data_IF_256551213520
#
_entry.id   IF_256551213520
#
_cell.length_a   1.000
_cell.length_b   1.000
_cell.length_c   1.000
_cell.angle_alpha   90.00
_cell.angle_beta   90.00
_cell.angle_gamma   90.00
#
_symmetry.space_group_name_H-M   'P 1'
#
loop_
_entity.id
_entity.type
_entity.pdbx_description
1 polymer ?
2 non-polymer ?
3 non-polymer ?
4 water ?
#
# COMPACT_ATOMS: atom_id res chain seq x y z
N UNK A 10 18.65 -17.72 -6.50
CA UNK A 10 17.72 -18.72 -7.06
C UNK A 10 16.94 -18.11 -8.25
N UNK A 11 17.57 -18.29 -9.39
CA UNK A 11 17.07 -17.91 -10.70
C UNK A 11 16.43 -19.13 -11.36
N UNK A 12 15.31 -18.86 -11.99
CA UNK A 12 14.53 -19.83 -12.73
C UNK A 12 15.04 -19.77 -14.17
N UNK A 13 15.05 -20.91 -14.81
CA UNK A 13 15.54 -21.04 -16.19
C UNK A 13 14.64 -20.24 -17.11
N UNK A 14 15.27 -19.49 -18.00
CA UNK A 14 14.62 -18.61 -18.94
C UNK A 14 13.72 -19.39 -19.90
N UNK A 15 12.47 -18.97 -19.96
CA UNK A 15 11.51 -19.59 -20.91
C UNK A 15 12.06 -19.27 -22.32
N UNK A 16 11.62 -20.11 -23.27
CA UNK A 16 12.03 -19.96 -24.66
C UNK A 16 11.66 -18.63 -25.27
N UNK A 17 10.49 -18.09 -25.00
CA UNK A 17 10.06 -16.85 -25.62
C UNK A 17 10.74 -15.59 -25.19
N UNK A 18 11.59 -15.66 -24.18
CA UNK A 18 12.22 -14.43 -23.60
C UNK A 18 13.56 -14.11 -24.19
N UNK A 19 13.69 -12.99 -24.90
CA UNK A 19 14.99 -12.61 -25.49
C UNK A 19 15.98 -12.28 -24.36
N UNK A 20 17.18 -12.81 -24.45
CA UNK A 20 18.18 -12.72 -23.40
C UNK A 20 18.55 -11.29 -23.01
N UNK A 21 18.39 -10.37 -23.91
CA UNK A 21 18.65 -8.96 -23.82
C UNK A 21 17.58 -8.26 -22.98
N UNK A 22 16.45 -8.99 -22.75
CA UNK A 22 15.39 -8.40 -21.92
C UNK A 22 15.53 -8.84 -20.50
N UNK A 23 16.51 -9.61 -20.17
CA UNK A 23 16.71 -10.12 -18.81
C UNK A 23 17.39 -9.03 -17.92
N UNK A 24 16.76 -8.90 -16.80
CA UNK A 24 17.18 -8.03 -15.68
C UNK A 24 16.67 -8.74 -14.42
N UNK A 25 17.59 -9.33 -13.68
CA UNK A 25 17.26 -10.11 -12.49
C UNK A 25 17.01 -9.30 -11.22
N UNK A 26 15.91 -8.66 -11.17
CA UNK A 26 15.34 -7.92 -10.08
C UNK A 26 14.53 -8.86 -9.17
N UNK A 27 14.86 -8.75 -7.89
CA UNK A 27 14.15 -9.46 -6.81
C UNK A 27 13.30 -8.45 -6.06
N UNK A 28 12.01 -8.41 -6.28
CA UNK A 28 11.06 -7.53 -5.68
C UNK A 28 11.05 -7.67 -4.14
N UNK A 29 11.45 -8.83 -3.64
CA UNK A 29 11.46 -9.08 -2.23
C UNK A 29 12.76 -8.70 -1.53
N UNK A 30 13.80 -8.59 -2.31
CA UNK A 30 15.12 -8.29 -1.82
C UNK A 30 15.96 -7.65 -2.93
N UNK A 31 15.60 -6.45 -3.25
CA UNK A 31 16.34 -5.68 -4.27
C UNK A 31 17.72 -5.34 -3.68
N UNK A 32 18.64 -5.20 -4.62
CA UNK A 32 20.04 -4.98 -4.36
C UNK A 32 20.35 -3.74 -3.57
N UNK A 33 19.83 -2.59 -3.98
CA UNK A 33 20.39 -1.44 -3.15
C UNK A 33 19.50 -1.02 -2.05
N UNK A 34 18.93 -1.99 -1.35
CA UNK A 34 17.98 -1.74 -0.25
C UNK A 34 18.51 -0.76 0.75
N UNK A 35 19.80 -0.81 0.99
CA UNK A 35 20.44 0.15 1.94
C UNK A 35 20.15 1.62 1.62
N UNK A 36 20.16 1.98 0.37
CA UNK A 36 19.91 3.34 -0.12
C UNK A 36 18.46 3.80 0.04
N UNK A 37 17.60 2.87 0.48
CA UNK A 37 16.15 3.21 0.58
C UNK A 37 15.42 2.34 -0.49
N UNK A 38 14.19 2.02 -0.19
CA UNK A 38 13.35 1.11 -0.99
C UNK A 38 12.97 1.70 -2.34
N UNK A 39 12.53 2.91 -2.44
CA UNK A 39 12.21 3.60 -3.64
C UNK A 39 13.43 3.71 -4.57
N UNK A 40 14.57 4.09 -3.96
CA UNK A 40 15.84 4.11 -4.70
C UNK A 40 16.24 2.72 -5.18
N UNK A 41 16.07 1.67 -4.44
CA UNK A 41 16.37 0.28 -4.84
C UNK A 41 15.53 -0.13 -6.05
N UNK A 42 14.30 0.20 -6.11
CA UNK A 42 13.38 -0.01 -7.25
C UNK A 42 13.72 0.79 -8.47
N UNK A 43 14.08 2.07 -8.28
CA UNK A 43 14.43 3.02 -9.29
C UNK A 43 15.62 2.61 -10.12
N UNK A 44 16.36 1.60 -9.76
CA UNK A 44 17.41 1.03 -10.60
C UNK A 44 16.81 0.56 -11.96
N UNK A 45 15.58 0.10 -11.96
CA UNK A 45 14.81 -0.37 -13.08
C UNK A 45 14.64 0.72 -14.14
N UNK A 46 14.75 1.97 -13.69
CA UNK A 46 14.59 3.12 -14.57
C UNK A 46 15.86 3.75 -15.09
N UNK A 47 16.96 3.11 -14.85
CA UNK A 47 18.26 3.55 -15.41
C UNK A 47 18.27 3.28 -16.92
N UNK A 48 19.05 4.09 -17.61
CA UNK A 48 19.26 4.05 -19.05
C UNK A 48 19.67 2.68 -19.59
N UNK A 49 20.29 1.83 -18.83
CA UNK A 49 20.74 0.52 -19.25
C UNK A 49 19.57 -0.50 -19.22
N UNK A 50 18.44 -0.05 -18.72
CA UNK A 50 17.31 -0.95 -18.54
C UNK A 50 16.26 -0.73 -19.58
N UNK A 51 15.89 -1.81 -20.27
CA UNK A 51 14.73 -1.71 -21.21
C UNK A 51 13.45 -1.39 -20.42
N UNK A 52 12.42 -0.89 -21.09
CA UNK A 52 11.13 -0.53 -20.55
C UNK A 52 10.36 -1.71 -19.93
N UNK A 53 10.64 -2.88 -20.45
CA UNK A 53 9.99 -4.13 -20.14
C UNK A 53 11.03 -5.19 -20.08
N UNK A 54 11.22 -5.73 -18.89
CA UNK A 54 12.24 -6.70 -18.62
C UNK A 54 11.60 -7.94 -18.04
N UNK A 55 12.37 -8.99 -18.06
CA UNK A 55 12.03 -10.28 -17.49
C UNK A 55 13.07 -10.51 -16.37
N UNK A 56 12.56 -10.88 -15.22
CA UNK A 56 13.45 -11.25 -14.12
C UNK A 56 13.32 -12.74 -13.91
N UNK A 57 14.41 -13.39 -13.59
CA UNK A 57 14.40 -14.82 -13.31
C UNK A 57 14.12 -15.15 -11.88
N UNK A 58 13.97 -14.11 -11.06
CA UNK A 58 13.74 -14.32 -9.62
C UNK A 58 12.25 -14.57 -9.40
N UNK A 59 12.00 -15.20 -8.28
CA UNK A 59 10.65 -15.39 -7.78
C UNK A 59 9.82 -16.15 -8.81
N UNK A 60 10.52 -17.00 -9.57
CA UNK A 60 9.94 -17.88 -10.55
C UNK A 60 9.90 -17.39 -11.99
N UNK A 61 10.24 -16.15 -12.27
CA UNK A 61 10.24 -15.57 -13.60
C UNK A 61 8.96 -14.85 -13.88
N UNK A 62 9.10 -13.58 -14.27
CA UNK A 62 7.95 -12.70 -14.53
C UNK A 62 8.50 -11.45 -15.20
N UNK A 63 7.62 -10.76 -15.88
CA UNK A 63 7.89 -9.52 -16.56
C UNK A 63 7.75 -8.38 -15.52
N UNK A 64 8.34 -7.25 -15.85
CA UNK A 64 8.21 -6.03 -15.02
C UNK A 64 8.11 -4.88 -16.02
N UNK A 65 7.08 -4.12 -15.97
CA UNK A 65 7.02 -2.89 -16.77
C UNK A 65 7.69 -1.80 -15.88
N UNK A 66 8.53 -0.98 -16.51
CA UNK A 66 9.32 -0.01 -15.73
C UNK A 66 8.90 1.40 -15.85
N UNK A 67 8.00 1.76 -16.71
CA UNK A 67 7.65 3.13 -17.08
C UNK A 67 6.20 3.36 -16.84
N UNK A 68 5.92 4.56 -16.32
CA UNK A 68 4.54 4.93 -16.02
C UNK A 68 3.62 4.71 -17.18
N UNK A 69 4.08 4.98 -18.39
CA UNK A 69 3.28 4.80 -19.62
C UNK A 69 2.79 3.37 -19.78
N UNK A 70 3.65 2.40 -19.65
CA UNK A 70 3.37 1.00 -19.79
C UNK A 70 2.52 0.50 -18.66
N UNK A 71 2.84 0.93 -17.44
CA UNK A 71 2.09 0.53 -16.24
C UNK A 71 0.62 0.97 -16.38
N UNK A 72 0.38 2.17 -16.80
CA UNK A 72 -0.96 2.70 -16.97
C UNK A 72 -1.74 1.93 -18.08
N UNK A 73 -1.03 1.72 -19.19
CA UNK A 73 -1.62 0.97 -20.30
C UNK A 73 -2.05 -0.44 -19.89
N UNK A 74 -1.19 -1.15 -19.27
CA UNK A 74 -1.40 -2.48 -18.76
C UNK A 74 -2.56 -2.48 -17.78
N UNK A 75 -2.68 -1.49 -16.91
CA UNK A 75 -3.72 -1.35 -15.93
C UNK A 75 -5.10 -1.06 -16.49
N UNK A 76 -5.13 -0.40 -17.61
CA UNK A 76 -6.27 -0.07 -18.36
C UNK A 76 -6.84 -1.25 -19.13
N UNK A 77 -6.01 -2.05 -19.70
CA UNK A 77 -6.24 -3.20 -20.54
C UNK A 77 -6.65 -4.48 -19.90
N UNK A 78 -7.62 -4.59 -19.06
CA UNK A 78 -7.92 -5.83 -18.30
C UNK A 78 -8.20 -7.06 -19.15
N UNK A 79 -8.63 -6.82 -20.38
CA UNK A 79 -8.83 -7.90 -21.39
C UNK A 79 -7.60 -8.76 -21.53
N UNK A 80 -6.42 -8.15 -21.69
CA UNK A 80 -5.14 -8.81 -21.76
C UNK A 80 -4.46 -9.08 -20.44
N UNK A 81 -4.57 -8.08 -19.58
CA UNK A 81 -3.87 -8.21 -18.23
C UNK A 81 -4.89 -8.43 -17.19
N UNK A 82 -5.03 -9.66 -16.73
CA UNK A 82 -6.12 -9.99 -15.80
C UNK A 82 -5.62 -9.93 -14.34
N UNK A 83 -6.59 -9.64 -13.47
CA UNK A 83 -6.35 -9.56 -12.03
C UNK A 83 -6.42 -10.88 -11.35
N UNK A 84 -6.75 -11.91 -12.14
CA UNK A 84 -6.99 -13.25 -11.56
C UNK A 84 -5.86 -13.66 -10.63
N UNK A 85 -4.66 -13.43 -11.13
CA UNK A 85 -3.42 -13.84 -10.39
C UNK A 85 -2.51 -12.57 -10.34
N UNK A 86 -2.76 -11.75 -9.32
CA UNK A 86 -2.14 -10.41 -9.22
C UNK A 86 -0.88 -10.35 -8.40
N UNK A 87 -0.57 -11.39 -7.67
CA UNK A 87 0.62 -11.48 -6.83
C UNK A 87 1.65 -12.39 -7.49
N UNK A 88 2.86 -12.04 -7.22
CA UNK A 88 4.09 -12.80 -7.55
C UNK A 88 4.62 -13.22 -6.20
N UNK A 89 5.08 -14.43 -5.98
CA UNK A 89 5.22 -15.50 -6.98
C UNK A 89 3.84 -16.14 -7.24
N UNK A 90 3.76 -16.87 -8.30
CA UNK A 90 2.52 -17.46 -8.85
C UNK A 90 1.72 -18.17 -7.80
N UNK A 91 2.33 -19.01 -6.98
CA UNK A 91 1.60 -19.68 -5.89
C UNK A 91 0.82 -18.73 -5.01
N UNK A 92 1.34 -17.54 -4.77
CA UNK A 92 0.66 -16.50 -4.01
C UNK A 92 -0.49 -15.95 -4.88
N UNK A 93 -0.19 -15.61 -6.13
CA UNK A 93 -1.20 -15.06 -7.03
C UNK A 93 -2.37 -16.06 -7.20
N UNK A 94 -2.01 -17.33 -7.24
CA UNK A 94 -2.92 -18.43 -7.38
C UNK A 94 -3.80 -18.62 -6.16
N UNK A 95 -3.21 -18.48 -4.98
CA UNK A 95 -3.96 -18.65 -3.74
C UNK A 95 -4.86 -17.46 -3.49
N UNK A 96 -4.52 -16.38 -4.18
CA UNK A 96 -5.16 -15.07 -3.99
C UNK A 96 -6.60 -15.12 -4.52
N UNK A 97 -7.53 -14.76 -3.65
CA UNK A 97 -8.93 -14.81 -4.01
C UNK A 97 -9.74 -13.69 -3.41
N UNK A 98 -9.04 -12.61 -3.06
CA UNK A 98 -9.72 -11.41 -2.55
C UNK A 98 -10.65 -10.79 -3.59
N UNK A 99 -11.70 -10.18 -3.04
CA UNK A 99 -12.69 -9.48 -3.86
C UNK A 99 -12.64 -8.01 -3.40
N UNK A 100 -12.67 -7.05 -4.31
CA UNK A 100 -12.81 -7.19 -5.73
C UNK A 100 -11.58 -7.47 -6.54
N UNK A 101 -10.43 -7.50 -5.87
CA UNK A 101 -9.13 -7.44 -6.50
C UNK A 101 -8.81 -8.58 -7.42
N UNK A 102 -9.33 -9.78 -7.15
CA UNK A 102 -8.97 -10.88 -8.10
C UNK A 102 -10.03 -11.01 -9.20
N UNK A 103 -10.86 -10.01 -9.45
CA UNK A 103 -11.84 -10.02 -10.50
C UNK A 103 -11.64 -8.89 -11.52
N UNK A 104 -12.06 -9.19 -12.72
CA UNK A 104 -12.02 -8.23 -13.85
C UNK A 104 -13.40 -7.72 -14.04
N UNK A 105 -13.55 -6.53 -14.61
CA UNK A 105 -14.87 -6.03 -15.02
C UNK A 105 -15.42 -7.02 -16.09
N UNK A 106 -16.74 -7.16 -16.19
CA UNK A 106 -17.77 -6.41 -15.52
C UNK A 106 -18.14 -6.88 -14.12
N UNK A 107 -17.78 -8.07 -13.79
CA UNK A 107 -18.04 -8.77 -12.56
C UNK A 107 -17.57 -7.99 -11.32
N UNK A 108 -16.37 -7.44 -11.43
CA UNK A 108 -15.75 -6.61 -10.38
C UNK A 108 -16.66 -5.51 -9.87
N UNK A 109 -17.35 -4.81 -10.73
CA UNK A 109 -18.18 -3.65 -10.48
C UNK A 109 -19.18 -3.70 -9.33
N UNK A 110 -19.86 -4.82 -9.21
CA UNK A 110 -20.88 -5.03 -8.22
C UNK A 110 -20.22 -5.12 -6.85
N UNK A 111 -19.12 -5.87 -6.84
CA UNK A 111 -18.40 -6.05 -5.56
C UNK A 111 -17.77 -4.71 -5.13
N UNK A 112 -17.26 -3.96 -6.08
CA UNK A 112 -16.63 -2.65 -5.82
C UNK A 112 -17.61 -1.67 -5.19
N UNK A 113 -18.81 -1.65 -5.72
CA UNK A 113 -19.90 -0.79 -5.26
C UNK A 113 -20.19 -1.02 -3.80
N UNK A 114 -20.15 -2.28 -3.38
CA UNK A 114 -20.39 -2.62 -1.98
C UNK A 114 -19.22 -2.19 -1.08
N UNK A 115 -18.04 -2.53 -1.51
CA UNK A 115 -16.81 -2.19 -0.75
C UNK A 115 -16.75 -0.67 -0.53
N UNK A 116 -17.19 0.08 -1.50
CA UNK A 116 -17.33 1.50 -1.55
C UNK A 116 -18.31 2.03 -0.49
N UNK A 117 -19.36 1.28 -0.26
CA UNK A 117 -20.35 1.65 0.76
C UNK A 117 -19.62 1.75 2.13
N UNK A 118 -18.73 0.80 2.33
CA UNK A 118 -18.00 0.68 3.56
C UNK A 118 -16.80 1.55 3.85
N UNK A 119 -15.97 1.88 2.88
CA UNK A 119 -14.74 2.64 3.00
C UNK A 119 -14.74 4.00 2.36
N UNK A 120 -15.68 4.33 1.51
CA UNK A 120 -15.73 5.54 0.73
C UNK A 120 -15.82 6.84 1.47
N UNK A 121 -15.89 7.92 0.69
CA UNK A 121 -16.06 9.29 1.15
C UNK A 121 -16.97 9.51 2.35
N UNK A 122 -18.23 9.10 2.25
CA UNK A 122 -19.25 9.28 3.28
C UNK A 122 -18.88 8.65 4.60
N UNK A 123 -18.10 7.59 4.60
CA UNK A 123 -17.60 6.94 5.80
C UNK A 123 -16.46 7.78 6.43
N UNK A 124 -15.64 8.36 5.58
CA UNK A 124 -14.53 9.18 5.99
C UNK A 124 -15.04 10.43 6.73
N UNK A 125 -16.08 11.00 6.11
CA UNK A 125 -16.77 12.15 6.60
C UNK A 125 -17.35 11.90 7.98
N UNK A 126 -17.89 10.78 8.22
CA UNK A 126 -18.47 10.37 9.50
C UNK A 126 -17.42 10.06 10.55
N UNK A 127 -16.25 9.55 10.17
CA UNK A 127 -15.21 9.17 11.07
C UNK A 127 -14.16 10.28 11.37
N UNK A 128 -14.28 11.39 10.74
CA UNK A 128 -13.37 12.46 10.74
C UNK A 128 -12.96 12.91 12.15
N UNK A 129 -13.94 13.10 13.00
CA UNK A 129 -13.80 13.44 14.38
C UNK A 129 -13.03 12.40 15.17
N UNK A 130 -13.21 11.12 14.96
CA UNK A 130 -12.41 10.14 15.68
C UNK A 130 -10.96 10.15 15.19
N UNK A 131 -10.81 10.33 13.89
CA UNK A 131 -9.44 10.25 13.30
C UNK A 131 -8.60 11.37 14.04
N UNK A 132 -9.19 12.51 14.07
CA UNK A 132 -8.61 13.75 14.67
C UNK A 132 -8.38 13.55 16.17
N UNK A 133 -9.35 12.97 16.85
CA UNK A 133 -9.27 12.65 18.25
C UNK A 133 -8.16 11.68 18.56
N UNK A 134 -8.04 10.61 17.77
CA UNK A 134 -7.00 9.63 18.03
C UNK A 134 -5.62 10.18 17.76
N UNK A 135 -5.48 10.96 16.71
CA UNK A 135 -4.18 11.48 16.32
C UNK A 135 -3.67 12.44 17.45
N UNK A 136 -4.55 13.32 17.85
CA UNK A 136 -4.22 14.32 18.91
C UNK A 136 -3.83 13.63 20.19
N UNK A 137 -4.62 12.65 20.58
CA UNK A 137 -4.34 11.84 21.76
C UNK A 137 -3.07 11.07 21.74
N UNK A 138 -2.74 10.49 20.62
CA UNK A 138 -1.51 9.64 20.50
C UNK A 138 -0.29 10.60 20.58
N UNK A 139 -0.43 11.72 19.87
CA UNK A 139 0.66 12.67 19.77
C UNK A 139 0.99 13.31 21.12
N UNK A 140 -0.05 13.80 21.77
CA UNK A 140 0.05 14.47 23.06
C UNK A 140 0.68 13.52 24.07
N UNK A 141 0.30 12.28 23.95
CA UNK A 141 0.82 11.22 24.81
C UNK A 141 2.29 10.98 24.59
N UNK A 142 2.78 11.22 23.36
CA UNK A 142 4.18 11.05 23.04
C UNK A 142 5.05 12.28 23.34
N UNK A 143 4.57 13.44 23.03
CA UNK A 143 5.20 14.74 23.12
C UNK A 143 6.20 14.97 24.23
N UNK A 144 5.81 14.78 25.48
CA UNK A 144 6.68 14.97 26.66
C UNK A 144 7.79 13.99 26.81
N UNK A 145 7.77 12.88 26.09
CA UNK A 145 8.78 11.83 26.17
C UNK A 145 10.10 12.17 25.52
N UNK A 146 10.08 12.98 24.50
CA UNK A 146 11.26 13.36 23.73
C UNK A 146 11.82 12.23 22.90
N UNK A 147 11.09 11.15 22.76
CA UNK A 147 11.52 10.01 21.95
C UNK A 147 10.42 8.98 21.74
N UNK A 148 10.32 8.47 20.50
CA UNK A 148 9.52 7.24 20.27
C UNK A 148 10.19 6.30 19.28
N UNK A 149 9.48 5.24 18.99
CA UNK A 149 9.63 4.27 17.94
C UNK A 149 8.52 4.57 16.94
N UNK A 150 8.50 5.59 16.16
CA UNK A 150 7.36 6.03 15.38
C UNK A 150 6.55 4.85 14.75
N UNK A 151 7.25 3.84 14.28
CA UNK A 151 6.55 2.71 13.65
C UNK A 151 5.68 2.05 14.67
N UNK A 152 6.23 1.65 15.83
CA UNK A 152 5.35 1.02 16.83
C UNK A 152 4.44 1.93 17.57
N UNK A 153 4.87 3.12 17.87
CA UNK A 153 4.23 4.14 18.69
C UNK A 153 3.14 4.93 17.99
N UNK A 154 3.24 5.07 16.65
CA UNK A 154 2.16 5.87 16.03
C UNK A 154 1.64 5.26 14.70
N UNK A 155 2.65 5.04 13.84
CA UNK A 155 2.31 4.53 12.48
C UNK A 155 1.43 3.30 12.51
N UNK A 156 1.56 2.39 13.43
CA UNK A 156 0.75 1.23 13.65
C UNK A 156 -0.56 1.50 14.34
N UNK A 157 -0.54 1.94 15.60
CA UNK A 157 -1.75 2.19 16.34
C UNK A 157 -2.76 3.09 15.61
N UNK A 158 -2.30 4.23 15.11
CA UNK A 158 -3.16 5.25 14.54
C UNK A 158 -4.13 4.71 13.51
N UNK A 159 -3.60 4.24 12.40
CA UNK A 159 -4.43 3.72 11.29
C UNK A 159 -5.15 2.45 11.69
N UNK A 160 -4.52 1.59 12.47
CA UNK A 160 -5.09 0.29 12.84
C UNK A 160 -6.29 0.41 13.73
N UNK A 161 -6.10 1.21 14.78
CA UNK A 161 -7.20 1.43 15.72
C UNK A 161 -8.41 2.01 14.98
N UNK A 162 -8.18 2.84 14.01
CA UNK A 162 -9.32 3.41 13.28
C UNK A 162 -10.04 2.34 12.44
N UNK A 163 -9.27 1.46 11.85
CA UNK A 163 -9.81 0.37 11.02
C UNK A 163 -10.59 -0.55 11.99
N UNK A 164 -9.97 -0.83 13.14
CA UNK A 164 -10.53 -1.74 14.11
C UNK A 164 -11.91 -1.26 14.52
N UNK A 165 -12.04 0.06 14.62
CA UNK A 165 -13.26 0.72 15.07
C UNK A 165 -14.34 0.65 13.99
N UNK A 166 -13.90 0.84 12.78
CA UNK A 166 -14.72 0.83 11.58
C UNK A 166 -15.33 -0.59 11.37
N UNK A 167 -14.54 -1.58 11.56
CA UNK A 167 -14.77 -2.97 11.35
C UNK A 167 -15.45 -3.64 12.54
N UNK A 168 -15.38 -3.01 13.66
CA UNK A 168 -15.99 -3.46 14.92
C UNK A 168 -15.25 -4.69 15.41
N UNK A 169 -13.94 -4.69 15.37
CA UNK A 169 -13.12 -5.83 15.83
C UNK A 169 -12.30 -5.42 17.06
N UNK A 170 -12.07 -6.41 17.93
CA UNK A 170 -11.30 -6.14 19.18
C UNK A 170 -9.86 -5.76 18.93
N UNK A 171 -9.45 -4.67 19.60
CA UNK A 171 -8.08 -4.19 19.58
C UNK A 171 -7.11 -5.26 19.96
N UNK A 172 -7.60 -6.20 20.78
CA UNK A 172 -6.83 -7.36 21.24
C UNK A 172 -6.36 -8.21 20.08
N UNK A 173 -7.06 -8.14 18.95
CA UNK A 173 -6.69 -9.01 17.81
C UNK A 173 -5.56 -8.44 16.98
N UNK A 174 -5.16 -7.20 17.23
CA UNK A 174 -4.17 -6.55 16.40
C UNK A 174 -2.95 -7.35 16.07
N UNK A 175 -2.23 -7.80 17.09
CA UNK A 175 -0.96 -8.51 16.92
C UNK A 175 -1.03 -9.74 16.02
N UNK A 176 -2.04 -10.55 16.24
CA UNK A 176 -2.33 -11.77 15.47
C UNK A 176 -2.60 -11.39 14.02
N UNK A 177 -3.51 -10.43 13.84
CA UNK A 177 -3.89 -9.98 12.52
C UNK A 177 -2.79 -9.35 11.70
N UNK A 178 -2.05 -8.50 12.36
CA UNK A 178 -0.95 -7.72 11.79
C UNK A 178 0.13 -8.65 11.33
N UNK A 179 0.33 -9.70 12.10
CA UNK A 179 1.34 -10.74 11.72
C UNK A 179 0.92 -11.42 10.41
N UNK A 180 -0.36 -11.78 10.35
CA UNK A 180 -0.86 -12.50 9.16
C UNK A 180 -0.83 -11.64 7.91
N UNK A 181 -1.20 -10.37 8.04
CA UNK A 181 -1.21 -9.42 6.93
C UNK A 181 0.20 -9.19 6.39
N UNK A 182 1.16 -9.08 7.28
CA UNK A 182 2.56 -8.90 6.97
C UNK A 182 3.15 -10.06 6.13
N UNK A 183 2.75 -11.23 6.52
CA UNK A 183 3.09 -12.47 5.82
C UNK A 183 2.65 -12.41 4.37
N UNK A 184 1.56 -11.71 4.10
CA UNK A 184 1.02 -11.57 2.75
C UNK A 184 1.78 -10.63 1.85
N UNK A 185 2.19 -9.50 2.36
CA UNK A 185 2.86 -8.44 1.55
C UNK A 185 4.36 -8.56 1.58
N UNK A 186 4.86 -8.99 2.76
CA UNK A 186 6.31 -9.06 2.97
C UNK A 186 6.68 -10.38 3.60
N UNK A 187 6.42 -11.46 2.81
CA UNK A 187 6.71 -12.83 3.23
C UNK A 187 8.08 -13.00 3.88
N UNK A 188 7.99 -13.61 5.02
CA UNK A 188 9.07 -13.96 5.95
C UNK A 188 9.81 -15.25 5.57
N UNK A 189 8.96 -16.20 5.20
CA UNK A 189 9.40 -17.58 4.88
C UNK A 189 8.81 -18.46 6.00
N UNK A 190 8.26 -17.81 6.99
CA UNK A 190 7.65 -18.46 8.15
C UNK A 190 6.37 -19.20 7.75
N UNK A 191 5.70 -18.61 6.79
CA UNK A 191 4.44 -19.22 6.28
C UNK A 191 4.26 -18.86 4.84
N UNK A 192 3.64 -19.78 4.10
CA UNK A 192 3.29 -19.52 2.67
C UNK A 192 2.02 -18.68 2.63
N UNK A 193 1.65 -18.20 1.44
CA UNK A 193 0.52 -17.34 1.22
C UNK A 193 -0.78 -18.03 1.60
N UNK A 194 -0.92 -19.26 1.18
CA UNK A 194 -2.13 -20.06 1.40
C UNK A 194 -2.37 -20.32 2.89
N UNK A 195 -1.31 -20.63 3.58
CA UNK A 195 -1.33 -20.86 5.04
C UNK A 195 -1.84 -19.56 5.74
N UNK A 196 -1.22 -18.45 5.37
CA UNK A 196 -1.49 -17.16 5.94
C UNK A 196 -2.93 -16.80 5.60
N UNK A 197 -3.25 -17.03 4.34
CA UNK A 197 -4.60 -16.71 3.84
C UNK A 197 -5.65 -17.48 4.67
N UNK A 198 -5.38 -18.72 4.91
CA UNK A 198 -6.22 -19.63 5.66
C UNK A 198 -6.46 -19.26 7.10
N UNK A 199 -5.37 -18.84 7.75
CA UNK A 199 -5.39 -18.38 9.15
C UNK A 199 -6.22 -17.12 9.24
N UNK A 200 -6.16 -16.22 8.28
CA UNK A 200 -6.96 -14.99 8.30
C UNK A 200 -8.44 -15.33 8.15
N UNK A 201 -8.65 -16.28 7.26
CA UNK A 201 -9.99 -16.78 6.93
C UNK A 201 -10.57 -17.51 8.11
N UNK A 202 -9.78 -18.26 8.83
CA UNK A 202 -10.27 -18.93 10.07
C UNK A 202 -10.78 -17.90 11.08
N UNK A 203 -10.09 -16.77 11.04
CA UNK A 203 -10.41 -15.63 11.88
C UNK A 203 -11.78 -15.09 11.55
N UNK A 204 -12.00 -14.71 10.34
CA UNK A 204 -13.16 -14.04 9.79
C UNK A 204 -14.44 -14.87 9.73
N UNK A 205 -14.33 -16.14 9.39
CA UNK A 205 -15.50 -17.03 9.26
C UNK A 205 -16.52 -16.95 10.35
N UNK A 206 -16.21 -17.21 11.59
CA UNK A 206 -17.11 -17.13 12.73
C UNK A 206 -17.78 -15.79 12.90
N UNK A 207 -16.99 -14.70 12.68
CA UNK A 207 -17.44 -13.34 12.77
C UNK A 207 -18.51 -13.05 11.76
N UNK A 208 -18.19 -13.37 10.52
CA UNK A 208 -19.17 -13.14 9.41
C UNK A 208 -20.48 -13.84 9.77
N UNK A 209 -20.36 -15.06 10.21
CA UNK A 209 -21.50 -15.91 10.56
C UNK A 209 -22.42 -15.15 11.54
N UNK A 210 -21.79 -14.71 12.58
CA UNK A 210 -22.32 -13.97 13.72
C UNK A 210 -23.02 -12.71 13.23
N UNK A 211 -22.43 -12.05 12.24
CA UNK A 211 -22.93 -10.79 11.72
C UNK A 211 -23.98 -10.97 10.64
N UNK A 212 -24.16 -12.18 10.16
CA UNK A 212 -25.27 -12.43 9.20
C UNK A 212 -26.53 -12.67 10.05
N UNK A 213 -26.34 -13.33 11.17
CA UNK A 213 -27.41 -13.63 12.13
C UNK A 213 -27.89 -12.36 12.82
N UNK A 214 -26.94 -11.66 13.42
CA UNK A 214 -27.20 -10.40 14.12
C UNK A 214 -26.28 -9.26 13.70
N UNK A 215 -26.78 -8.53 12.71
CA UNK A 215 -26.11 -7.40 12.11
C UNK A 215 -25.91 -6.25 13.06
N UNK A 216 -24.79 -5.60 12.78
CA UNK A 216 -24.42 -4.34 13.49
C UNK A 216 -24.37 -3.27 12.38
N UNK A 217 -23.60 -2.25 12.71
CA UNK A 217 -23.46 -1.07 11.87
C UNK A 217 -22.02 -1.01 11.38
N UNK A 218 -21.23 -1.94 11.81
CA UNK A 218 -19.78 -2.02 11.42
C UNK A 218 -19.65 -2.39 9.95
N UNK A 219 -18.44 -2.24 9.42
CA UNK A 219 -18.15 -2.59 8.03
C UNK A 219 -18.41 -4.09 7.70
N UNK A 220 -18.09 -4.97 8.60
CA UNK A 220 -18.20 -6.41 8.40
C UNK A 220 -19.67 -6.78 8.26
N UNK A 221 -20.50 -6.24 9.13
CA UNK A 221 -21.93 -6.35 9.15
C UNK A 221 -22.53 -5.88 7.82
N UNK A 222 -22.07 -4.76 7.33
CA UNK A 222 -22.60 -4.22 6.06
C UNK A 222 -22.19 -5.12 4.89
N UNK A 223 -20.97 -5.61 4.89
CA UNK A 223 -20.49 -6.50 3.81
C UNK A 223 -21.24 -7.84 3.88
N UNK A 224 -21.35 -8.45 5.01
CA UNK A 224 -21.97 -9.76 5.22
C UNK A 224 -23.43 -9.85 4.81
N UNK A 225 -24.11 -8.72 4.81
CA UNK A 225 -25.53 -8.56 4.60
C UNK A 225 -25.84 -7.78 3.35
N UNK A 226 -24.87 -7.58 2.48
CA UNK A 226 -24.95 -6.75 1.29
C UNK A 226 -25.61 -7.45 0.11
N UNK A 227 -25.92 -6.69 -0.89
CA UNK A 227 -26.55 -7.13 -2.14
C UNK A 227 -25.59 -6.86 -3.29
N UNK A 228 -25.42 -7.84 -4.11
CA UNK A 228 -24.57 -7.81 -5.31
C UNK A 228 -25.37 -8.49 -6.43
N UNK A 229 -25.58 -7.73 -7.48
CA UNK A 229 -26.32 -8.20 -8.67
C UNK A 229 -27.70 -8.74 -8.32
N UNK A 230 -28.42 -7.93 -7.55
CA UNK A 230 -29.76 -8.17 -7.07
C UNK A 230 -29.92 -9.21 -6.01
N UNK A 231 -28.96 -10.07 -5.79
CA UNK A 231 -29.09 -11.14 -4.74
C UNK A 231 -28.17 -10.85 -3.58
N UNK A 232 -28.31 -11.64 -2.51
CA UNK A 232 -27.46 -11.50 -1.32
C UNK A 232 -26.05 -12.03 -1.58
N UNK A 233 -25.07 -11.38 -0.99
CA UNK A 233 -23.66 -11.86 -1.05
C UNK A 233 -23.59 -13.21 -0.35
N UNK A 234 -22.74 -14.09 -0.78
CA UNK A 234 -22.57 -15.38 -0.13
C UNK A 234 -21.59 -15.16 1.03
N UNK A 235 -21.51 -16.16 1.86
CA UNK A 235 -20.62 -16.10 3.06
C UNK A 235 -19.15 -16.01 2.62
N UNK A 236 -18.82 -16.83 1.66
CA UNK A 236 -17.53 -16.99 1.02
C UNK A 236 -17.08 -15.65 0.34
N UNK A 237 -17.97 -15.03 -0.39
CA UNK A 237 -17.78 -13.75 -0.99
C UNK A 237 -17.52 -12.66 0.08
N UNK A 238 -18.29 -12.74 1.16
CA UNK A 238 -18.14 -11.76 2.25
C UNK A 238 -16.77 -11.99 2.90
N UNK A 239 -16.43 -13.26 3.00
CA UNK A 239 -15.14 -13.60 3.63
C UNK A 239 -13.99 -13.04 2.80
N UNK A 240 -14.10 -13.23 1.50
CA UNK A 240 -13.11 -12.75 0.56
C UNK A 240 -13.02 -11.25 0.45
N UNK A 241 -14.04 -10.46 0.59
CA UNK A 241 -13.96 -9.03 0.61
C UNK A 241 -13.29 -8.54 1.96
N UNK A 242 -13.83 -9.08 3.05
CA UNK A 242 -13.37 -8.70 4.37
C UNK A 242 -11.88 -8.95 4.50
N UNK A 243 -11.43 -10.00 3.89
CA UNK A 243 -10.00 -10.41 3.91
C UNK A 243 -9.18 -9.24 3.28
N UNK A 244 -9.70 -8.73 2.16
CA UNK A 244 -8.98 -7.63 1.49
C UNK A 244 -8.95 -6.37 2.38
N UNK A 245 -10.08 -6.05 2.95
CA UNK A 245 -10.31 -4.89 3.77
C UNK A 245 -9.31 -4.87 4.94
N UNK A 246 -9.13 -6.01 5.54
CA UNK A 246 -8.20 -6.23 6.59
C UNK A 246 -6.75 -5.88 6.17
N UNK A 247 -6.30 -6.34 5.04
CA UNK A 247 -4.94 -6.10 4.53
C UNK A 247 -4.76 -4.62 4.21
N UNK A 248 -5.78 -4.05 3.59
CA UNK A 248 -5.73 -2.63 3.25
C UNK A 248 -5.66 -1.78 4.51
N UNK A 249 -6.48 -2.10 5.50
CA UNK A 249 -6.56 -1.38 6.76
C UNK A 249 -5.28 -1.46 7.60
N UNK A 250 -4.70 -2.61 7.70
CA UNK A 250 -3.55 -2.93 8.49
C UNK A 250 -2.19 -2.66 7.96
N UNK A 251 -2.01 -2.85 6.67
CA UNK A 251 -0.77 -2.82 5.94
C UNK A 251 -0.50 -1.70 5.03
N UNK A 252 -1.24 -0.69 4.80
CA UNK A 252 -0.95 0.35 3.82
C UNK A 252 -0.49 1.68 4.48
N UNK A 253 -1.40 2.32 5.13
CA UNK A 253 -1.28 3.60 5.78
C UNK A 253 -0.13 3.56 6.80
N UNK A 254 -0.08 2.46 7.49
CA UNK A 254 0.96 2.15 8.45
C UNK A 254 2.37 2.35 7.92
N UNK A 255 2.69 1.77 6.80
CA UNK A 255 4.00 1.85 6.16
C UNK A 255 4.24 3.23 5.56
N UNK A 256 3.23 3.76 4.91
CA UNK A 256 3.38 5.07 4.27
C UNK A 256 3.85 6.16 5.26
N UNK A 257 3.23 6.19 6.43
CA UNK A 257 3.42 7.21 7.44
C UNK A 257 4.91 7.17 7.85
N UNK A 258 5.46 5.99 8.00
CA UNK A 258 6.85 5.81 8.35
C UNK A 258 7.78 6.37 7.33
N UNK A 259 7.51 6.21 6.03
CA UNK A 259 8.42 6.75 5.01
C UNK A 259 8.43 8.29 5.13
N UNK A 260 7.21 8.80 5.24
CA UNK A 260 6.93 10.21 5.25
C UNK A 260 7.59 10.91 6.48
N UNK A 261 7.41 10.30 7.61
CA UNK A 261 7.94 10.76 8.88
C UNK A 261 9.43 10.67 8.95
N UNK A 262 10.02 9.68 8.30
CA UNK A 262 11.47 9.57 8.15
C UNK A 262 11.98 10.74 7.33
N UNK A 263 11.35 11.00 6.20
CA UNK A 263 11.72 12.15 5.38
C UNK A 263 11.61 13.46 6.17
N UNK A 264 10.51 13.67 6.87
CA UNK A 264 10.30 14.92 7.56
C UNK A 264 11.38 15.12 8.68
N UNK A 265 11.72 14.05 9.37
CA UNK A 265 12.72 14.02 10.38
C UNK A 265 14.06 14.48 9.79
N UNK A 266 14.25 14.25 8.51
CA UNK A 266 15.53 14.61 7.86
C UNK A 266 15.44 15.90 7.17
N UNK A 267 14.34 16.60 7.13
CA UNK A 267 14.24 17.81 6.30
C UNK A 267 13.52 18.96 6.91
N UNK A 268 14.27 19.70 7.78
CA UNK A 268 13.75 20.86 8.48
C UNK A 268 13.00 21.82 7.62
N UNK A 269 13.55 22.08 6.45
CA UNK A 269 12.97 23.08 5.53
C UNK A 269 11.61 22.62 5.03
N UNK A 270 11.36 21.33 4.93
CA UNK A 270 10.05 20.87 4.49
C UNK A 270 9.03 20.99 5.62
N UNK A 271 9.50 20.72 6.83
CA UNK A 271 8.63 20.85 8.02
C UNK A 271 8.15 22.28 8.18
N UNK A 272 9.10 23.23 7.99
CA UNK A 272 8.85 24.65 8.22
C UNK A 272 7.84 25.20 7.24
N UNK A 273 8.06 24.68 6.02
CA UNK A 273 7.17 25.06 4.92
C UNK A 273 5.76 24.76 5.28
N UNK A 274 5.51 23.59 5.86
CA UNK A 274 4.15 23.14 6.19
C UNK A 274 3.59 23.91 7.39
N UNK A 275 4.49 24.26 8.30
CA UNK A 275 4.12 25.05 9.49
C UNK A 275 3.72 26.45 9.10
N UNK A 276 4.48 27.07 8.23
CA UNK A 276 4.13 28.43 7.84
C UNK A 276 3.04 28.56 6.81
N UNK A 277 2.95 27.61 5.94
CA UNK A 277 1.97 27.73 4.80
C UNK A 277 1.09 26.51 4.74
N UNK A 278 0.25 26.32 5.75
CA UNK A 278 -0.59 25.17 5.94
C UNK A 278 -1.51 24.86 4.76
N UNK A 279 -1.77 25.83 3.90
CA UNK A 279 -2.61 25.72 2.75
C UNK A 279 -2.00 24.69 1.78
N UNK A 280 -0.74 24.43 1.96
CA UNK A 280 0.10 23.54 1.24
C UNK A 280 0.06 22.08 1.64
N UNK A 281 -0.44 21.74 2.81
CA UNK A 281 -0.57 20.37 3.26
C UNK A 281 -1.10 19.34 2.23
N UNK A 282 -2.19 19.64 1.61
CA UNK A 282 -2.87 18.79 0.61
C UNK A 282 -1.97 18.50 -0.55
N UNK A 283 -1.27 19.49 -1.06
CA UNK A 283 -0.28 19.42 -2.09
C UNK A 283 0.94 18.64 -1.69
N UNK A 284 1.44 18.85 -0.50
CA UNK A 284 2.55 18.08 0.07
C UNK A 284 2.18 16.61 0.26
N UNK A 285 0.95 16.35 0.64
CA UNK A 285 0.46 14.97 0.85
C UNK A 285 0.55 14.17 -0.48
N UNK A 286 0.14 14.82 -1.57
CA UNK A 286 0.23 14.24 -2.91
C UNK A 286 1.68 13.99 -3.30
N UNK A 287 2.55 14.95 -2.99
CA UNK A 287 3.95 14.87 -3.35
C UNK A 287 4.61 13.78 -2.60
N UNK A 288 4.24 13.60 -1.33
CA UNK A 288 4.78 12.50 -0.50
C UNK A 288 4.24 11.18 -1.03
N UNK A 289 2.95 11.16 -1.42
CA UNK A 289 2.37 9.90 -1.99
C UNK A 289 3.12 9.50 -3.25
N UNK A 290 3.55 10.48 -4.06
CA UNK A 290 4.39 10.21 -5.22
C UNK A 290 5.78 9.72 -4.87
N UNK A 291 6.50 10.43 -4.00
CA UNK A 291 7.90 10.11 -3.66
C UNK A 291 8.07 8.89 -2.84
N UNK A 292 7.11 8.64 -1.94
CA UNK A 292 7.17 7.49 -1.05
C UNK A 292 6.11 6.43 -1.38
N UNK A 293 5.75 6.35 -2.65
CA UNK A 293 4.87 5.24 -3.20
C UNK A 293 5.49 3.92 -2.82
N UNK A 294 4.61 2.96 -2.45
CA UNK A 294 5.07 1.73 -1.90
C UNK A 294 4.46 0.40 -2.29
N UNK A 295 3.53 0.40 -3.22
CA UNK A 295 2.79 -0.81 -3.64
C UNK A 295 3.34 -1.30 -5.00
N UNK A 296 3.49 -2.61 -5.05
CA UNK A 296 3.84 -3.26 -6.33
C UNK A 296 3.07 -4.57 -6.50
N UNK A 297 2.05 -4.53 -7.33
CA UNK A 297 1.45 -5.92 -7.69
C UNK A 297 1.46 -6.01 -9.21
N UNK A 298 0.74 -7.04 -9.77
CA UNK A 298 0.75 -7.17 -11.25
C UNK A 298 -0.56 -7.81 -11.75
N UNK A 299 -0.39 -8.41 -12.90
CA UNK A 299 -1.48 -9.06 -13.65
C UNK A 299 -1.02 -10.34 -14.34
N UNK A 300 -2.00 -11.01 -14.93
CA UNK A 300 -1.63 -12.30 -15.66
C UNK A 300 -2.05 -12.20 -17.07
N UNK A 301 -1.22 -12.75 -17.97
CA UNK A 301 -1.62 -12.65 -19.42
C UNK A 301 -2.74 -13.72 -19.69
N UNK A 302 -3.82 -13.17 -20.22
CA UNK A 302 -4.99 -14.02 -20.57
C UNK A 302 -4.73 -14.73 -21.91
N UNK A 303 -3.79 -14.19 -22.68
CA UNK A 303 -3.44 -14.74 -23.98
C UNK A 303 -2.10 -14.17 -24.45
N UNK A 304 -1.67 -14.76 -25.57
CA UNK A 304 -0.46 -14.34 -26.28
C UNK A 304 -0.76 -12.91 -26.77
N UNK A 305 0.23 -12.05 -26.46
CA UNK A 305 -0.01 -10.63 -26.79
C UNK A 305 1.31 -9.92 -26.92
N UNK A 306 1.33 -9.10 -27.95
CA UNK A 306 2.54 -8.35 -28.30
C UNK A 306 2.33 -6.92 -27.80
N UNK A 307 3.15 -6.63 -26.80
CA UNK A 307 2.98 -5.35 -26.04
C UNK A 307 4.26 -4.55 -26.19
N UNK A 308 4.17 -3.48 -26.94
CA UNK A 308 5.31 -2.56 -27.14
C UNK A 308 6.49 -3.34 -27.70
N UNK A 309 6.16 -4.19 -28.66
CA UNK A 309 7.10 -5.02 -29.39
C UNK A 309 7.62 -6.20 -28.66
N UNK A 310 7.14 -6.51 -27.47
CA UNK A 310 7.64 -7.72 -26.74
C UNK A 310 6.46 -8.72 -26.79
N UNK A 311 6.85 -9.96 -27.03
CA UNK A 311 5.84 -11.04 -27.09
C UNK A 311 5.59 -11.60 -25.71
N UNK A 312 4.36 -11.42 -25.28
CA UNK A 312 4.00 -11.92 -23.93
C UNK A 312 3.20 -13.22 -24.21
N UNK A 313 3.45 -14.22 -23.41
CA UNK A 313 2.78 -15.50 -23.53
C UNK A 313 1.69 -15.64 -22.50
N UNK A 314 0.63 -16.32 -22.90
CA UNK A 314 -0.55 -16.55 -22.07
C UNK A 314 -0.10 -17.16 -20.75
N UNK A 315 -0.51 -16.66 -19.61
CA UNK A 315 -0.06 -17.30 -18.35
C UNK A 315 1.19 -16.61 -17.80
N UNK A 316 1.81 -15.75 -18.59
CA UNK A 316 2.98 -14.99 -18.09
C UNK A 316 2.46 -14.01 -17.02
N UNK A 317 3.16 -13.97 -15.89
CA UNK A 317 2.76 -12.83 -14.94
C UNK A 317 3.62 -11.62 -15.32
N UNK A 318 3.12 -10.44 -15.01
CA UNK A 318 3.81 -9.18 -15.17
C UNK A 318 3.57 -8.28 -13.94
N UNK A 319 4.66 -7.82 -13.34
CA UNK A 319 4.61 -6.88 -12.23
C UNK A 319 4.42 -5.51 -12.82
N UNK A 320 3.47 -4.74 -12.33
CA UNK A 320 3.25 -3.37 -12.88
C UNK A 320 3.29 -2.41 -11.66
N UNK A 321 4.52 -2.14 -11.21
CA UNK A 321 4.76 -1.48 -9.92
C UNK A 321 4.14 -0.09 -9.86
N UNK A 322 3.09 0.01 -9.07
CA UNK A 322 2.39 1.32 -8.96
C UNK A 322 3.38 2.40 -8.47
N UNK A 323 4.34 1.94 -7.69
CA UNK A 323 5.40 2.75 -7.10
C UNK A 323 6.22 3.50 -8.16
N UNK A 324 6.50 2.80 -9.24
CA UNK A 324 7.34 3.28 -10.30
C UNK A 324 6.85 4.41 -11.14
N UNK A 325 5.59 4.61 -11.39
CA UNK A 325 5.11 5.62 -12.27
C UNK A 325 5.57 7.04 -11.92
N UNK A 326 5.42 7.40 -10.65
CA UNK A 326 5.70 8.75 -10.18
C UNK A 326 7.21 9.00 -10.04
N UNK A 327 8.01 7.98 -10.04
CA UNK A 327 9.44 8.04 -9.93
C UNK A 327 10.11 8.14 -11.28
N UNK A 328 9.30 7.97 -12.32
CA UNK A 328 9.73 8.00 -13.71
C UNK A 328 9.99 9.43 -14.08
N UNK A 329 11.20 9.69 -14.58
CA UNK A 329 11.62 10.98 -15.07
C UNK A 329 10.81 11.51 -16.23
N UNK A 330 10.25 10.64 -17.04
CA UNK A 330 9.39 11.04 -18.18
C UNK A 330 8.09 11.62 -17.61
N UNK A 331 7.73 11.30 -16.38
CA UNK A 331 6.50 11.78 -15.78
C UNK A 331 6.75 12.96 -14.83
N UNK A 332 7.84 12.86 -14.05
CA UNK A 332 8.20 13.95 -13.10
C UNK A 332 9.69 14.27 -13.22
N UNK A 333 9.96 15.53 -13.48
CA UNK A 333 11.35 16.07 -13.52
C UNK A 333 11.87 15.96 -12.09
N UNK A 334 13.11 15.57 -11.93
CA UNK A 334 13.81 15.33 -10.70
C UNK A 334 12.99 14.53 -9.73
N UNK A 335 12.73 13.26 -10.06
CA UNK A 335 11.83 12.39 -9.34
C UNK A 335 12.10 12.15 -7.89
N UNK A 336 13.33 11.98 -7.54
CA UNK A 336 13.85 11.71 -6.22
C UNK A 336 13.86 12.97 -5.33
N UNK A 337 13.59 14.10 -5.90
CA UNK A 337 13.51 15.38 -5.18
C UNK A 337 12.10 15.64 -4.68
N UNK A 338 11.98 16.03 -3.38
CA UNK A 338 10.67 16.34 -2.82
C UNK A 338 10.36 17.82 -3.02
N UNK A 339 9.38 18.15 -3.83
CA UNK A 339 8.98 19.54 -4.10
C UNK A 339 7.49 19.74 -3.94
N UNK A 340 7.09 20.40 -2.88
CA UNK A 340 5.74 20.68 -2.52
C UNK A 340 5.03 21.58 -3.50
N UNK A 341 5.81 22.25 -4.33
CA UNK A 341 5.18 23.17 -5.30
C UNK A 341 5.30 22.73 -6.75
N UNK A 342 5.41 21.43 -6.99
CA UNK A 342 5.38 20.88 -8.34
C UNK A 342 4.07 21.32 -9.02
N UNK A 343 4.17 21.74 -10.26
CA UNK A 343 2.99 22.13 -11.03
C UNK A 343 2.03 20.94 -11.20
N UNK A 344 2.58 19.78 -11.44
CA UNK A 344 1.80 18.53 -11.66
C UNK A 344 2.45 17.37 -10.90
N UNK A 345 1.75 16.78 -10.00
CA UNK A 345 2.21 15.61 -9.23
C UNK A 345 1.58 14.37 -9.90
N UNK A 346 2.42 13.71 -10.67
CA UNK A 346 1.95 12.54 -11.44
C UNK A 346 2.37 11.26 -10.76
N UNK A 347 1.35 10.47 -10.34
CA UNK A 347 1.65 9.19 -9.72
C UNK A 347 0.53 8.17 -10.06
N UNK A 348 0.72 6.96 -9.62
CA UNK A 348 -0.36 5.94 -9.65
C UNK A 348 -0.23 5.19 -8.35
N UNK A 349 -0.06 5.99 -7.27
CA UNK A 349 0.12 5.34 -5.95
C UNK A 349 -1.01 4.49 -5.49
N UNK A 350 -2.22 4.95 -5.74
CA UNK A 350 -3.47 4.27 -5.40
C UNK A 350 -3.96 3.40 -6.58
N UNK A 351 -3.06 3.16 -7.52
CA UNK A 351 -3.43 2.26 -8.67
C UNK A 351 -3.93 3.09 -9.82
N UNK A 352 -4.56 2.42 -10.77
CA UNK A 352 -4.97 2.92 -12.07
C UNK A 352 -5.90 1.85 -12.72
N UNK A 353 -6.80 2.34 -13.48
CA UNK A 353 -7.82 1.48 -14.17
C UNK A 353 -8.95 1.20 -13.22
N UNK A 354 -9.55 0.00 -13.42
CA UNK A 354 -10.81 -0.30 -12.70
C UNK A 354 -10.59 -0.62 -11.25
N UNK A 355 -9.38 -0.94 -10.86
CA UNK A 355 -9.07 -1.30 -9.48
C UNK A 355 -8.62 -0.14 -8.61
N UNK A 356 -8.74 1.08 -9.08
CA UNK A 356 -8.34 2.27 -8.28
C UNK A 356 -8.76 2.11 -6.82
N UNK A 357 -7.87 2.41 -5.91
CA UNK A 357 -8.05 2.33 -4.50
C UNK A 357 -9.28 3.00 -3.98
N UNK A 358 -10.14 2.19 -3.34
CA UNK A 358 -11.37 2.78 -2.77
C UNK A 358 -11.05 3.48 -1.41
N UNK A 359 -10.07 2.95 -0.70
CA UNK A 359 -9.67 3.46 0.59
C UNK A 359 -8.80 4.73 0.56
N UNK A 360 -8.67 5.31 -0.62
CA UNK A 360 -7.77 6.43 -0.85
C UNK A 360 -8.16 7.64 -0.03
N UNK A 361 -9.44 7.90 0.07
CA UNK A 361 -10.06 9.01 0.76
C UNK A 361 -9.74 8.92 2.25
N UNK A 362 -9.81 7.72 2.76
CA UNK A 362 -9.48 7.37 4.10
C UNK A 362 -7.96 7.62 4.35
N UNK A 363 -7.18 7.14 3.44
CA UNK A 363 -5.72 7.25 3.53
C UNK A 363 -5.32 8.71 3.58
N UNK A 364 -5.77 9.53 2.68
CA UNK A 364 -5.47 10.91 2.57
C UNK A 364 -5.85 11.68 3.86
N UNK A 365 -6.99 11.35 4.44
CA UNK A 365 -7.49 11.98 5.64
C UNK A 365 -6.54 11.66 6.81
N UNK A 366 -6.10 10.45 6.91
CA UNK A 366 -5.18 9.99 7.91
C UNK A 366 -3.81 10.63 7.80
N UNK A 367 -3.34 10.81 6.59
CA UNK A 367 -2.05 11.43 6.34
C UNK A 367 -2.09 12.93 6.72
N UNK A 368 -3.01 13.63 6.13
CA UNK A 368 -3.20 15.04 6.37
C UNK A 368 -3.39 15.34 7.86
N UNK A 369 -4.15 14.56 8.56
CA UNK A 369 -4.35 14.76 9.99
C UNK A 369 -3.04 14.65 10.75
N UNK A 370 -2.27 13.64 10.44
CA UNK A 370 -1.01 13.32 11.08
C UNK A 370 0.01 14.48 10.86
N UNK A 371 0.11 14.96 9.65
CA UNK A 371 1.02 16.00 9.28
C UNK A 371 0.67 17.27 10.12
N UNK A 372 -0.57 17.63 10.08
CA UNK A 372 -1.08 18.83 10.72
C UNK A 372 -0.88 18.78 12.22
N UNK A 373 -1.27 17.70 12.84
CA UNK A 373 -1.25 17.44 14.21
C UNK A 373 0.08 17.20 14.84
N UNK A 374 0.99 16.53 14.17
CA UNK A 374 2.31 16.27 14.57
C UNK A 374 3.15 17.59 14.57
N UNK A 375 3.17 18.26 13.47
CA UNK A 375 3.85 19.49 13.24
C UNK A 375 3.40 20.60 14.22
N UNK A 376 2.17 20.56 14.62
CA UNK A 376 1.57 21.45 15.55
C UNK A 376 2.26 21.33 16.93
N UNK A 377 2.39 20.18 17.45
CA UNK A 377 2.93 19.86 18.76
C UNK A 377 4.42 19.61 18.79
N UNK A 378 4.96 19.04 17.76
CA UNK A 378 6.34 18.59 17.65
C UNK A 378 6.92 19.05 16.34
N UNK A 379 7.23 20.35 16.27
CA UNK A 379 7.73 20.98 15.06
C UNK A 379 9.14 20.61 14.69
N UNK A 380 9.85 20.14 15.67
CA UNK A 380 11.29 19.91 15.58
C UNK A 380 11.61 18.57 16.20
N UNK A 381 12.14 17.73 15.30
CA UNK A 381 12.48 16.35 15.73
C UNK A 381 13.50 15.86 14.73
N UNK A 382 14.15 14.76 15.09
CA UNK A 382 15.09 14.12 14.20
C UNK A 382 15.18 12.64 14.48
N UNK A 383 15.95 11.97 13.62
CA UNK A 383 16.21 10.54 13.79
C UNK A 383 17.25 10.44 14.94
N UNK A 384 17.06 9.44 15.76
CA UNK A 384 17.95 9.16 16.87
C UNK A 384 19.37 8.92 16.32
N UNK A 385 20.32 9.52 17.02
CA UNK A 385 21.75 9.38 16.72
C UNK A 385 22.11 7.90 16.68
N UNK A 386 22.74 7.53 15.60
CA UNK A 386 23.23 6.16 15.37
C UNK A 386 22.20 5.13 15.06
N UNK A 387 20.98 5.56 14.77
CA UNK A 387 19.94 4.58 14.35
C UNK A 387 20.21 4.46 12.84
N UNK A 388 20.23 3.22 12.42
CA UNK A 388 20.26 2.94 10.94
C UNK A 388 18.82 2.58 10.53
N UNK A 389 18.21 3.36 9.64
CA UNK A 389 16.82 3.03 9.21
C UNK A 389 16.80 1.95 8.13
N UNK A 390 16.15 0.84 8.43
CA UNK A 390 16.09 -0.22 7.37
C UNK A 390 14.70 -0.30 6.75
N UNK A 391 14.70 -0.28 5.44
CA UNK A 391 13.43 -0.43 4.67
C UNK A 391 13.25 -1.91 4.36
N UNK A 392 12.05 -2.32 4.02
CA UNK A 392 11.79 -3.73 3.65
C UNK A 392 10.92 -3.70 2.37
N UNK A 393 11.24 -4.52 1.43
CA UNK A 393 10.50 -4.59 0.14
C UNK A 393 9.52 -5.75 0.08
N UNK A 394 8.49 -5.56 -0.77
CA UNK A 394 7.52 -6.59 -1.04
C UNK A 394 6.38 -6.08 -1.88
N UNK A 395 5.22 -6.69 -1.67
CA UNK A 395 3.99 -6.20 -2.36
C UNK A 395 3.75 -4.79 -1.81
N UNK A 396 3.88 -4.69 -0.49
CA UNK A 396 3.77 -3.35 0.16
C UNK A 396 5.14 -3.15 0.83
N UNK A 397 5.77 -2.03 0.54
CA UNK A 397 7.14 -1.83 1.14
C UNK A 397 6.92 -1.23 2.54
N UNK A 398 7.95 -1.39 3.37
CA UNK A 398 7.87 -0.90 4.78
C UNK A 398 9.19 -0.50 5.41
N UNK A 399 9.05 0.06 6.58
CA UNK A 399 10.24 0.60 7.39
C UNK A 399 10.25 -0.26 8.64
N UNK A 400 11.38 -0.82 8.94
CA UNK A 400 11.51 -1.75 10.10
C UNK A 400 11.26 -1.11 11.43
N UNK A 401 11.82 0.07 11.64
CA UNK A 401 11.75 0.83 12.90
C UNK A 401 12.16 2.24 12.63
N UNK A 402 11.56 3.20 13.32
CA UNK A 402 11.87 4.62 13.16
C UNK A 402 12.04 5.33 14.51
N UNK A 403 13.23 5.20 15.04
CA UNK A 403 13.60 5.86 16.34
C UNK A 403 13.69 7.36 16.15
N UNK A 404 12.83 8.15 16.69
CA UNK A 404 12.86 9.61 16.63
C UNK A 404 13.25 10.20 18.01
N UNK A 405 13.86 11.37 17.98
CA UNK A 405 14.19 12.10 19.25
C UNK A 405 13.80 13.54 19.07
N UNK A 406 13.51 14.19 20.20
CA UNK A 406 13.21 15.64 20.14
C UNK A 406 13.39 16.22 21.58
N UNK A 407 13.56 17.53 21.57
CA UNK A 407 13.63 18.19 22.91
C UNK A 407 12.21 18.61 23.29
N UNK A 408 11.72 18.09 24.39
CA UNK A 408 10.37 18.38 24.87
C UNK A 408 10.11 19.85 24.98
N UNK A 409 11.19 20.59 25.36
CA UNK A 409 11.06 22.05 25.59
C UNK A 409 10.77 22.79 24.30
N UNK A 410 10.97 22.16 23.16
CA UNK A 410 10.62 22.82 21.87
C UNK A 410 9.23 22.38 21.42
N UNK A 411 8.52 21.60 22.24
CA UNK A 411 7.18 21.17 21.85
C UNK A 411 6.10 22.11 22.34
N UNK A 412 4.88 21.92 21.76
CA UNK A 412 3.75 22.73 22.12
C UNK A 412 2.55 21.87 22.48
N UNK A 413 2.10 22.03 23.70
CA UNK A 413 0.90 21.38 24.17
C UNK A 413 -0.27 22.11 23.52
N UNK A 414 -1.27 21.31 23.23
CA UNK A 414 -2.54 21.81 22.68
C UNK A 414 -3.64 21.24 23.61
#
# INVERSE_FOLDING_TARGET
TTETIQSNANLAPLPPHVPEHLVFDFDMYNPSNLSAGVQEAWAVLQESNVPDLVWTRCNGGHWIATRGQLIREAYEDYRHFSSECPFIPREAGEAYDFIPTSMDPPEQRQFRALANQVVGMPVVDKLENRIQELACSLIESLRPQGQCNFTEDYAEPFPIRIFMLLAGLPEEDIPHLKYLTDQMTRPDGSMTFAEAKEALYDYLIPIIEQRRQKPGTDAISIVANGQVNGRPITSDEAKRMCGLLLVGGLDTVVNFLSFSMEFLAKSPEHRQELIERPERIPAACEELLRRFSLVADGRILTSDYEFHGVQLKKGDQILLPQMLSGLDERENACPMHVDFSRQKVSHTTFGHGSHLCLGQHLARREIIVTLKEWLTRIPDFSIAPGAQIQHKSGIVSGVQALPLVWDPATTKAV
#
